data_IF_404218630977
#
_entry.id   IF_404218630977
#
_cell.length_a   1.000
_cell.length_b   1.000
_cell.length_c   1.000
_cell.angle_alpha   90.00
_cell.angle_beta   90.00
_cell.angle_gamma   90.00
#
_symmetry.space_group_name_H-M   'P 1'
#
loop_
_entity.id
_entity.type
_entity.pdbx_description
1 polymer ?
#
# COMPACT_ATOMS: atom_id res chain seq x y z
N UNK A 1 12.94 0.19 17.08
CA UNK A 1 13.40 0.06 15.60
C UNK A 1 11.77 -0.49 15.55
N UNK A 2 11.19 0.83 14.74
CA UNK A 2 10.33 -0.06 14.31
C UNK A 2 10.30 -0.68 12.93
N UNK A 3 9.91 -1.99 12.38
CA UNK A 3 10.28 -2.42 11.64
C UNK A 3 9.38 -1.19 10.52
N UNK A 4 10.50 -1.23 9.07
CA UNK A 4 10.20 -0.68 8.18
C UNK A 4 9.08 -1.60 7.31
N UNK A 5 8.00 -1.47 7.20
CA UNK A 5 6.94 -1.95 6.51
C UNK A 5 7.14 -1.35 5.30
N UNK A 6 8.01 -2.15 4.47
CA UNK A 6 8.66 -1.21 3.30
C UNK A 6 7.95 -1.35 1.96
N UNK A 7 7.27 -0.33 1.70
CA UNK A 7 6.65 -0.72 0.58
C UNK A 7 8.11 -0.55 -0.52
N UNK A 8 9.34 -0.82 -0.39
CA UNK A 8 10.29 -0.25 -0.76
C UNK A 8 10.60 -0.52 -2.44
N UNK A 9 9.56 -1.06 -3.17
CA UNK A 9 9.89 -1.14 -4.70
C UNK A 9 8.76 -1.58 -4.88
N UNK A 10 8.36 -0.90 -5.95
CA UNK A 10 7.52 -1.13 -7.35
C UNK A 10 6.47 -2.62 -7.23
N UNK A 11 5.16 -2.29 -6.82
CA UNK A 11 4.38 -3.62 -6.88
C UNK A 11 4.80 -4.61 -6.27
N UNK A 12 4.62 -4.93 -4.84
CA UNK A 12 4.14 -6.12 -4.58
C UNK A 12 2.62 -6.87 -5.40
N UNK A 13 3.03 -7.83 -6.74
CA UNK A 13 1.88 -7.83 -7.54
C UNK A 13 1.00 -9.16 -6.68
N UNK A 14 1.24 -9.42 -5.96
CA UNK A 14 0.43 -9.90 -5.16
C UNK A 14 -0.50 -9.28 -4.22
N UNK A 15 -0.21 -8.35 -3.59
CA UNK A 15 -0.63 -7.35 -2.65
C UNK A 15 -1.76 -6.74 -3.83
N UNK A 16 -1.23 -6.22 -4.86
CA UNK A 16 -2.08 -5.83 -6.09
C UNK A 16 -3.17 -6.91 -6.49
N UNK A 17 -3.25 -7.45 -6.55
CA UNK A 17 -3.85 -8.64 -6.82
C UNK A 17 -5.20 -9.06 -5.98
N UNK A 18 -4.39 -9.03 -4.95
CA UNK A 18 -5.44 -9.50 -3.41
C UNK A 18 -6.40 -8.37 -3.50
N UNK A 19 -5.92 -6.88 -3.03
CA UNK A 19 -6.68 -6.17 -2.72
C UNK A 19 -8.03 -5.63 -3.46
N UNK A 20 -9.24 -6.07 -3.33
CA UNK A 20 -10.46 -6.01 -3.74
C UNK A 20 -10.32 -4.45 -4.59
N UNK A 21 -11.28 -4.10 -5.09
CA UNK A 21 -11.71 -2.85 -6.41
C UNK A 21 -12.30 -1.99 -5.37
N UNK A 22 -13.23 -2.38 -4.30
CA UNK A 22 -14.22 -2.11 -3.14
C UNK A 22 -12.93 -1.55 -2.17
N UNK A 23 -12.01 -2.83 -1.68
CA UNK A 23 -10.62 -1.63 -0.93
C UNK A 23 -9.87 -0.99 -1.38
N UNK A 24 -10.14 -0.52 -2.15
CA UNK A 24 -9.33 0.10 -3.42
C UNK A 24 -10.33 1.49 -3.35
N UNK A 25 -11.21 1.33 -3.26
CA UNK A 25 -12.34 2.84 -3.44
C UNK A 25 -12.35 3.62 -1.49
N UNK A 26 -12.32 2.08 -1.09
CA UNK A 26 -12.37 3.09 0.42
C UNK A 26 -10.79 3.46 0.80
N UNK A 27 -10.20 2.65 0.26
CA UNK A 27 -8.52 3.04 0.96
C UNK A 27 -8.55 4.68 0.20
N UNK A 28 -8.60 4.79 -1.55
CA UNK A 28 -8.84 6.21 -2.14
C UNK A 28 -9.11 7.11 -0.56
N UNK A 29 -10.78 7.05 -0.71
CA UNK A 29 -11.63 7.86 0.04
C UNK A 29 -10.64 8.33 1.63
N UNK A 30 -10.52 6.96 2.38
CA UNK A 30 -10.16 7.05 3.18
C UNK A 30 -8.57 8.21 3.39
N UNK A 31 -8.09 7.84 2.50
CA UNK A 31 -6.59 8.61 2.28
C UNK A 31 -6.84 9.95 1.96
N UNK A 32 -7.99 10.45 1.09
CA UNK A 32 -8.48 12.00 0.91
C UNK A 32 -8.65 12.28 2.02
N UNK A 33 -9.94 11.59 2.75
CA UNK A 33 -10.41 12.20 4.25
C UNK A 33 -9.15 12.60 5.30
N UNK A 34 -8.11 11.63 5.09
CA UNK A 34 -6.86 11.85 5.85
C UNK A 34 -5.57 12.97 5.78
N UNK A 35 -5.97 13.66 4.47
CA UNK A 35 -5.17 14.45 3.96
C UNK A 35 -4.41 14.16 3.06
N UNK A 36 -3.80 12.93 2.81
CA UNK A 36 -2.49 12.15 2.14
C UNK A 36 -2.81 12.20 0.86
N UNK A 37 -3.92 12.42 -0.18
CA UNK A 37 -4.67 12.12 -1.39
C UNK A 37 -5.11 13.43 -1.73
N UNK A 38 -5.28 14.24 -2.58
CA UNK A 38 -6.39 15.30 -2.48
C UNK A 38 -7.36 14.51 -3.79
N UNK A 39 -8.73 15.20 -4.18
CA UNK A 39 -9.85 14.62 -4.85
C UNK A 39 -8.87 14.61 -6.47
N UNK A 40 -8.24 15.26 -6.83
CA UNK A 40 -7.38 15.17 -8.01
C UNK A 40 -6.87 13.98 -8.55
N UNK A 41 -5.92 13.43 -7.50
CA UNK A 41 -5.13 12.08 -7.18
C UNK A 41 -5.77 11.40 -6.94
N UNK A 42 -7.02 11.50 -6.57
CA UNK A 42 -7.82 10.06 -6.59
C UNK A 42 -8.75 9.51 -7.71
N UNK A 43 -9.14 11.29 -8.60
CA UNK A 43 -9.62 11.00 -9.61
C UNK A 43 -8.48 10.53 -10.98
N UNK A 44 -7.54 11.25 -10.34
CA UNK A 44 -6.44 10.63 -11.25
C UNK A 44 -5.93 9.02 -11.62
N UNK A 45 -6.10 8.30 -10.48
CA UNK A 45 -5.81 6.92 -9.75
C UNK A 45 -6.91 6.55 -10.97
N UNK A 46 -8.06 6.82 -10.67
CA UNK A 46 -9.32 6.28 -10.95
C UNK A 46 -9.72 5.97 -12.55
N UNK A 47 -9.08 6.93 -13.12
CA UNK A 47 -9.11 7.24 -14.64
C UNK A 47 -7.81 6.85 -15.53
N UNK A 48 -6.87 6.81 -15.25
CA UNK A 48 -5.87 6.41 -15.81
C UNK A 48 -5.61 5.06 -15.90
N UNK A 49 -6.11 4.09 -15.26
CA UNK A 49 -5.81 3.24 -14.82
C UNK A 49 -6.64 2.40 -15.30
N UNK A 50 -7.01 1.61 -16.55
CA UNK A 50 -8.05 0.51 -16.88
C UNK A 50 -8.45 -0.89 -16.03
N UNK A 51 -7.37 -1.06 -15.09
CA UNK A 51 -7.33 -2.83 -14.13
C UNK A 51 -7.26 -1.80 -12.85
N UNK A 52 -8.31 -3.12 -12.11
CA UNK A 52 -7.91 -2.96 -10.63
C UNK A 52 -6.44 -3.21 -10.26
N UNK A 53 -5.73 -4.00 -10.93
CA UNK A 53 -3.99 -4.17 -10.45
C UNK A 53 -3.43 -3.02 -10.44
N UNK A 54 -3.65 -1.82 -12.16
CA UNK A 54 -2.85 -0.90 -12.41
C UNK A 54 -3.46 0.38 -11.28
N UNK A 55 -4.92 0.43 -10.80
CA UNK A 55 -5.26 1.19 -10.12
C UNK A 55 -4.30 0.88 -8.75
N UNK A 56 -4.88 0.21 -8.02
CA UNK A 56 -3.94 -0.50 -7.07
C UNK A 56 -2.55 0.05 -6.46
N UNK A 57 -1.73 -0.49 -7.90
CA UNK A 57 0.15 0.01 -8.28
C UNK A 57 0.15 1.48 -8.03
N UNK A 58 -1.09 2.78 -9.26
CA UNK A 58 -0.72 3.82 -9.02
C UNK A 58 -0.77 4.38 -7.48
N UNK A 59 -2.22 3.74 -7.11
CA UNK A 59 -2.39 4.03 -5.59
C UNK A 59 -0.86 4.24 -4.88
N UNK A 60 -0.46 2.94 -4.74
CA UNK A 60 0.86 3.24 -3.20
C UNK A 60 1.62 3.41 -4.00
N UNK A 61 1.81 3.75 -5.49
CA UNK A 61 2.95 4.19 -5.96
C UNK A 61 3.03 5.95 -5.63
N UNK A 62 1.54 6.14 -5.16
CA UNK A 62 1.42 7.95 -4.91
C UNK A 62 1.82 7.76 -3.31
N UNK A 63 1.48 7.00 -2.75
CA UNK A 63 1.12 6.99 -1.05
C UNK A 63 2.99 6.47 -1.34
N UNK A 64 4.03 6.23 -2.19
CA UNK A 64 5.49 5.84 -1.69
C UNK A 64 5.85 7.58 -2.04
N UNK A 65 5.47 8.00 -2.83
CA UNK A 65 6.01 9.43 -3.00
C UNK A 65 5.73 10.50 -2.52
N UNK A 66 4.73 10.36 -1.63
CA UNK A 66 4.74 11.24 -0.40
C UNK A 66 5.50 10.98 1.00
N UNK A 67 5.76 9.75 1.33
CA UNK A 67 6.72 9.59 2.15
C UNK A 67 6.01 8.48 3.29
N UNK A 68 7.15 8.36 4.30
CA UNK A 68 6.76 7.64 5.28
C UNK A 68 5.47 7.92 5.78
N UNK A 69 5.12 9.07 6.34
CA UNK A 69 4.11 9.32 6.79
C UNK A 69 2.68 8.83 6.25
N UNK A 70 2.45 8.59 5.05
CA UNK A 70 1.62 8.77 4.31
C UNK A 70 1.43 7.05 3.88
N UNK A 71 2.44 6.58 3.57
CA UNK A 71 2.48 4.85 4.06
C UNK A 71 2.08 4.37 5.19
N UNK A 72 2.23 5.10 6.54
CA UNK A 72 1.62 4.66 7.50
C UNK A 72 0.37 4.68 7.78
N UNK A 73 -0.18 5.66 7.22
CA UNK A 73 -1.44 6.11 7.40
C UNK A 73 -2.43 5.05 6.37
N UNK A 74 -2.18 4.58 5.07
CA UNK A 74 -2.38 3.74 3.93
C UNK A 74 -2.13 2.48 4.84
N UNK A 75 -1.28 1.59 5.47
CA UNK A 75 -1.03 0.46 5.97
C UNK A 75 -2.38 0.58 6.86
N UNK A 76 -2.19 1.73 7.90
CA UNK A 76 -3.17 1.53 9.21
C UNK A 76 -4.70 0.84 8.95
N UNK A 77 -5.06 2.04 7.87
CA UNK A 77 -6.48 2.13 7.46
C UNK A 77 -6.64 1.11 6.22
N UNK A 78 -5.59 0.28 5.43
CA UNK A 78 -5.80 -1.32 4.83
C UNK A 78 -5.63 -2.60 5.95
N UNK A 79 -5.27 -2.17 7.09
CA UNK A 79 -5.40 -3.06 8.35
C UNK A 79 -6.54 -3.00 8.69
N UNK A 80 -7.12 -2.35 8.80
CA UNK A 80 -8.74 -1.91 9.31
C UNK A 80 -9.85 -2.56 8.08
N UNK A 81 -9.69 -2.53 6.87
CA UNK A 81 -10.33 -3.06 6.37
C UNK A 81 -9.99 -4.16 5.48
N UNK A 82 -8.71 -5.09 5.97
CA UNK A 82 -8.46 -6.17 5.72
C UNK A 82 -6.82 -6.49 6.27
N UNK A 83 -7.65 -6.99 7.37
CA UNK A 83 -6.51 -7.65 8.64
C UNK A 83 -5.25 -9.16 7.77
N UNK A 84 -6.07 -9.62 7.29
CA UNK A 84 -5.19 -10.83 6.73
C UNK A 84 -4.34 -10.53 5.56
N UNK A 85 -4.65 -9.29 4.61
CA UNK A 85 -3.87 -8.68 3.90
C UNK A 85 -2.56 -7.62 4.88
N UNK A 86 -2.74 -7.33 5.64
CA UNK A 86 -1.37 -6.77 6.80
C UNK A 86 -0.70 -7.84 7.08
N UNK A 87 -1.17 -9.22 7.73
CA UNK A 87 -0.30 -10.40 7.84
C UNK A 87 0.81 -10.36 6.73
N UNK A 88 0.41 -10.53 5.50
CA UNK A 88 1.22 -10.75 4.82
C UNK A 88 2.51 -9.60 4.14
N UNK A 89 1.82 -8.32 4.34
CA UNK A 89 3.03 -7.19 4.58
C UNK A 89 3.91 -7.27 5.74
N UNK A 90 3.61 -7.86 6.90
CA UNK A 90 4.40 -7.94 8.05
C UNK A 90 5.32 -9.51 7.75
N UNK A 91 4.78 -10.57 6.75
CA UNK A 91 5.60 -11.46 6.32
C UNK A 91 6.74 -11.04 5.21
N UNK A 92 6.59 -10.19 4.44
CA UNK A 92 7.76 -9.88 3.87
C UNK A 92 8.90 -9.15 4.20
N UNK A 93 8.47 -8.46 5.27
CA UNK A 93 9.86 -7.36 6.27
C UNK A 93 10.27 -8.20 7.09
N UNK A 94 9.96 -9.56 7.78
CA UNK A 94 10.49 -10.37 8.01
C UNK A 94 11.47 -11.27 7.36
N UNK A 95 11.62 -11.50 6.28
CA UNK A 95 11.80 -12.67 5.65
C UNK A 95 13.34 -11.66 4.76
N UNK A 96 13.34 -10.45 4.91
CA UNK A 96 14.55 -9.60 4.49
C UNK A 96 15.59 -10.18 5.69
N UNK A 97 15.41 -10.47 6.50
CA UNK A 97 16.60 -10.78 7.33
C UNK A 97 17.19 -12.73 6.75
N UNK A 98 17.74 -12.06 5.58
CA UNK A 98 19.20 -13.16 5.26
C UNK A 98 19.52 -12.95 6.34
N UNK A 99 19.70 -14.44 7.07
CA UNK A 99 20.89 -14.76 8.06
C UNK A 99 22.07 -14.65 7.34
N UNK A 100 23.05 -13.18 7.94
CA UNK A 100 24.25 -12.83 7.62
C UNK A 100 24.88 -14.25 8.54
N UNK A 101 25.23 -15.60 7.65
CA UNK A 101 26.32 -15.88 7.62
C UNK A 101 26.76 -16.43 9.63
N UNK A 102 26.62 -17.24 10.04
CA UNK A 102 27.88 -17.10 11.07
C UNK A 102 28.27 -18.59 10.98
N UNK A 103 29.50 -18.26 10.87
CA UNK A 103 30.94 -19.32 10.69
C UNK A 103 30.50 -20.53 9.79
#
# INVERSE_FOLDING_TARGET
>A
MFNKINFQTATDQELVKRVSTENITQLLEALVADSVLNELEKESILEKNPTRANKASDLFNTVIKKGDQACRKTIHHLTSLDSHLCSHLHLRSASSCTEGEFT
#
